data_IF_230466411392
#
_entry.id   IF_230466411392
#
_cell.length_a   1.000
_cell.length_b   1.000
_cell.length_c   1.000
_cell.angle_alpha   90.00
_cell.angle_beta   90.00
_cell.angle_gamma   90.00
#
_symmetry.space_group_name_H-M   'P 1'
#
loop_
_entity.id
_entity.type
_entity.pdbx_description
1 polymer ?
#
# COMPACT_ATOMS: atom_id res chain seq x y z
N UNK A 1 -27.57 7.47 -1.24
CA UNK A 1 -26.83 6.28 -0.64
C UNK A 1 -25.40 6.50 -0.44
N UNK A 2 -24.56 7.19 -1.76
CA UNK A 2 -23.31 7.41 -0.99
C UNK A 2 -22.83 8.78 0.13
N UNK A 3 -23.65 9.87 0.13
CA UNK A 3 -23.83 10.44 1.22
C UNK A 3 -23.70 10.01 2.82
N UNK A 4 -24.52 9.30 2.52
CA UNK A 4 -24.29 7.70 3.96
C UNK A 4 -23.68 6.99 4.45
N UNK A 5 -22.42 6.50 3.16
CA UNK A 5 -21.73 6.01 3.42
C UNK A 5 -20.36 6.82 3.50
N UNK A 6 -20.22 7.80 3.11
CA UNK A 6 -19.11 8.72 3.60
C UNK A 6 -19.54 9.21 5.31
N UNK A 7 -20.52 9.53 5.12
CA UNK A 7 -20.67 9.58 6.85
C UNK A 7 -20.22 8.46 7.64
N UNK A 8 -20.52 7.28 7.48
CA UNK A 8 -20.56 6.17 8.30
C UNK A 8 -19.12 6.31 8.57
N UNK A 9 -18.46 6.17 7.13
CA UNK A 9 -16.57 5.90 7.12
C UNK A 9 -16.01 7.18 7.69
N UNK A 10 -16.93 8.09 8.34
CA UNK A 10 -16.09 9.24 8.96
C UNK A 10 -16.01 9.01 10.43
N UNK A 11 -17.20 8.14 10.74
CA UNK A 11 -17.42 7.98 12.34
C UNK A 11 -16.63 6.60 12.76
N UNK A 12 -16.52 5.45 11.67
CA UNK A 12 -15.16 4.25 12.48
C UNK A 12 -14.31 4.72 12.10
N UNK A 13 -13.70 6.10 11.32
CA UNK A 13 -12.48 6.04 11.19
C UNK A 13 -12.11 7.09 12.64
N UNK A 14 -12.84 8.05 13.09
CA UNK A 14 -13.20 8.80 14.41
C UNK A 14 -12.80 7.67 15.54
N UNK A 15 -13.70 6.63 15.48
CA UNK A 15 -13.47 5.70 16.55
C UNK A 15 -12.50 4.65 16.68
N UNK A 16 -12.33 4.43 15.31
CA UNK A 16 -10.92 3.89 15.24
C UNK A 16 -9.60 4.34 15.91
N UNK A 17 -10.02 5.70 15.44
CA UNK A 17 -8.41 6.47 15.92
C UNK A 17 -8.52 6.64 17.47
N UNK A 18 -9.94 6.59 17.90
CA UNK A 18 -9.64 6.95 19.50
C UNK A 18 -9.61 5.39 20.05
N UNK A 19 -10.03 4.52 19.70
CA UNK A 19 -9.42 3.59 19.96
C UNK A 19 -7.88 2.67 19.75
N UNK A 20 -7.58 3.56 19.08
CA UNK A 20 -5.74 3.65 19.07
C UNK A 20 -5.25 4.58 19.76
N UNK A 21 -6.06 5.18 20.52
CA UNK A 21 -5.22 6.59 21.16
C UNK A 21 -4.06 7.23 20.40
N UNK A 22 -2.82 7.57 21.56
CA UNK A 22 -2.20 8.18 20.71
C UNK A 22 -0.66 7.00 19.96
N UNK A 23 -1.01 6.20 19.55
CA UNK A 23 -0.66 5.01 18.24
C UNK A 23 0.88 4.94 19.09
N UNK A 24 1.08 5.13 20.26
CA UNK A 24 2.35 4.34 20.92
C UNK A 24 2.43 2.86 21.25
N UNK A 25 4.03 2.29 21.28
CA UNK A 25 4.26 1.14 21.43
C UNK A 25 2.78 0.40 22.61
N UNK A 26 2.36 0.66 23.22
CA UNK A 26 1.33 0.14 24.31
C UNK A 26 -0.26 0.06 23.49
N UNK A 27 -0.56 0.95 22.65
CA UNK A 27 -1.61 0.62 21.88
C UNK A 27 -1.64 -0.07 21.00
N UNK A 28 -0.72 -0.70 20.58
CA UNK A 28 -0.19 -1.49 19.87
C UNK A 28 -0.08 -3.02 19.91
N UNK A 29 0.79 -2.52 21.33
CA UNK A 29 0.63 -3.84 21.99
C UNK A 29 -0.99 -4.44 22.55
N UNK A 30 -2.20 -3.52 22.81
CA UNK A 30 -3.57 -3.29 23.41
C UNK A 30 -4.09 -4.05 21.86
N UNK A 31 -3.81 -3.10 20.63
CA UNK A 31 -4.60 -3.97 19.72
C UNK A 31 -4.18 -4.90 19.47
N UNK A 32 -3.17 -5.87 19.13
CA UNK A 32 -2.22 -7.00 18.94
C UNK A 32 -3.23 -8.11 20.34
N UNK A 33 -3.13 -7.65 21.64
CA UNK A 33 -3.61 -8.75 22.06
C UNK A 33 -5.26 -8.82 21.99
N UNK A 34 -5.85 -7.61 21.61
CA UNK A 34 -7.12 -7.34 21.58
C UNK A 34 -7.37 -8.04 20.53
N UNK A 35 -6.96 -8.66 18.96
CA UNK A 35 -7.13 -9.30 18.00
C UNK A 35 -6.32 -10.73 17.91
N UNK A 36 -6.29 -11.14 19.56
CA UNK A 36 -5.57 -12.43 19.85
C UNK A 36 -4.66 -12.71 19.66
N UNK A 37 -3.23 -12.25 19.41
CA UNK A 37 -2.45 -11.86 18.80
C UNK A 37 -1.13 -11.83 20.72
N UNK A 38 -0.49 -13.09 20.72
CA UNK A 38 0.32 -12.95 22.08
C UNK A 38 1.80 -12.87 21.39
N UNK A 39 2.48 -12.39 22.00
CA UNK A 39 3.90 -12.15 22.12
C UNK A 39 5.01 -10.99 22.29
N UNK A 40 6.05 -11.16 22.67
CA UNK A 40 6.88 -10.50 23.23
C UNK A 40 7.36 -8.81 22.16
N UNK A 41 5.91 -7.87 22.45
CA UNK A 41 6.42 -6.68 21.97
C UNK A 41 7.54 -5.82 22.21
N UNK A 42 8.47 -5.21 21.89
CA UNK A 42 9.68 -4.41 22.44
C UNK A 42 9.36 -2.97 21.79
N UNK A 43 9.14 -3.41 20.49
CA UNK A 43 8.76 -2.00 19.42
C UNK A 43 7.67 -2.44 18.53
N UNK A 44 7.38 -0.85 17.96
CA UNK A 44 5.86 -0.89 17.17
C UNK A 44 6.33 -1.63 16.15
N UNK A 45 7.25 -1.58 15.57
CA UNK A 45 8.15 -2.79 14.31
C UNK A 45 7.10 -4.13 14.79
N UNK A 46 7.80 -4.43 15.65
CA UNK A 46 7.60 -5.77 16.39
C UNK A 46 6.10 -6.03 16.29
N UNK A 47 5.08 -5.17 16.34
CA UNK A 47 4.07 -5.24 16.30
C UNK A 47 3.31 -5.33 14.97
N UNK A 48 3.93 -4.80 14.17
CA UNK A 48 3.82 -4.37 12.78
C UNK A 48 4.13 -5.39 11.98
N UNK A 49 5.66 -5.69 12.11
CA UNK A 49 6.59 -6.27 11.49
C UNK A 49 7.29 -7.42 12.51
N UNK A 50 7.48 -9.01 13.49
CA UNK A 50 7.97 -9.67 13.97
C UNK A 50 9.32 -9.29 13.80
N UNK A 51 10.24 -8.43 14.26
CA UNK A 51 11.73 -8.60 14.47
C UNK A 51 12.24 -9.80 15.26
N UNK A 52 12.72 -10.85 14.64
CA UNK A 52 13.31 -12.26 15.06
C UNK A 52 14.59 -11.52 14.72
N UNK A 53 15.12 -10.75 15.94
CA UNK A 53 17.01 -10.97 15.89
C UNK A 53 17.41 -12.50 16.16
N UNK A 54 17.52 -13.35 14.83
CA UNK A 54 18.08 -14.28 14.91
C UNK A 54 19.30 -14.57 15.52
N UNK A 55 20.03 -15.37 16.59
CA UNK A 55 20.65 -15.87 17.28
C UNK A 55 21.59 -16.44 15.93
N UNK A 56 23.04 -15.92 16.07
CA UNK A 56 23.48 -16.51 14.84
C UNK A 56 23.85 -17.72 13.95
N UNK A 57 23.36 -19.26 14.61
CA UNK A 57 23.81 -19.97 14.63
C UNK A 57 22.40 -20.91 14.65
N UNK A 58 21.26 -20.47 14.16
CA UNK A 58 20.31 -22.22 14.68
C UNK A 58 18.99 -21.54 13.04
N UNK A 59 18.89 -23.03 12.31
CA UNK A 59 17.92 -22.52 11.34
C UNK A 59 16.85 -22.18 11.34
N UNK A 60 16.51 -20.94 10.11
CA UNK A 60 15.36 -20.23 10.18
C UNK A 60 13.78 -20.84 10.65
N UNK A 61 13.59 -19.52 11.07
CA UNK A 61 11.82 -19.24 11.23
C UNK A 61 12.01 -17.69 10.41
N UNK A 62 10.89 -18.06 9.31
CA UNK A 62 11.16 -16.60 8.35
C UNK A 62 10.23 -15.37 9.30
N UNK A 63 10.78 -14.19 9.98
CA UNK A 63 9.59 -13.10 10.00
C UNK A 63 8.56 -12.93 9.29
N UNK A 64 7.48 -13.35 10.11
CA UNK A 64 6.20 -12.88 9.41
C UNK A 64 5.11 -12.54 9.91
N UNK A 65 4.31 -11.10 9.48
CA UNK A 65 4.08 -9.72 10.49
C UNK A 65 2.55 -10.49 11.31
N UNK A 66 2.87 -10.18 12.43
CA UNK A 66 1.88 -10.32 13.87
C UNK A 66 0.08 -9.74 13.04
N UNK A 67 0.36 -8.81 13.04
CA UNK A 67 -1.34 -8.18 12.47
C UNK A 67 -1.34 -8.42 10.76
N UNK A 68 -0.41 -8.52 10.18
CA UNK A 68 -0.61 -8.91 8.73
C UNK A 68 -0.98 -9.96 8.31
N UNK A 69 -0.67 -11.14 9.33
CA UNK A 69 -1.15 -12.36 9.29
C UNK A 69 -2.83 -12.28 9.57
N UNK A 70 -3.14 -11.65 10.09
CA UNK A 70 -4.46 -11.29 10.73
C UNK A 70 -5.50 -10.21 10.00
N UNK A 71 -6.70 -11.89 9.06
CA UNK A 71 -7.23 -10.76 8.39
C UNK A 71 -8.54 -10.14 9.31
N UNK A 72 -8.70 -8.91 9.73
CA UNK A 72 -9.64 -8.64 10.21
C UNK A 72 -10.51 -7.64 10.03
N UNK A 73 -11.77 -7.41 10.10
CA UNK A 73 -12.69 -5.85 9.76
C UNK A 73 -12.13 -5.00 10.88
N UNK A 74 -11.83 -3.85 10.46
CA UNK A 74 -11.76 -3.15 11.80
C UNK A 74 -13.27 -2.77 12.31
N UNK A 75 -14.45 -2.61 11.62
CA UNK A 75 -15.72 -2.79 12.04
C UNK A 75 -16.01 -3.47 13.44
N UNK A 76 -15.31 -4.75 13.09
CA UNK A 76 -15.44 -6.29 13.84
C UNK A 76 -14.35 -5.72 15.50
N UNK A 77 -13.52 -4.93 14.90
CA UNK A 77 -12.95 -4.66 16.38
C UNK A 77 -13.54 -3.79 17.10
N UNK A 78 -14.03 -2.70 16.28
CA UNK A 78 -14.74 -1.72 16.96
C UNK A 78 -16.12 -2.29 17.50
N UNK A 79 -16.81 -2.93 16.80
CA UNK A 79 -17.87 -3.80 17.48
C UNK A 79 -17.68 -4.94 18.61
N UNK A 80 -16.69 -5.60 18.60
CA UNK A 80 -15.98 -5.87 19.98
C UNK A 80 -15.97 -5.03 21.16
N UNK A 81 -14.92 -4.28 20.64
CA UNK A 81 -14.69 -3.05 21.78
C UNK A 81 -15.81 -2.76 23.05
N UNK A 82 -17.35 -2.12 21.42
CA UNK A 82 -18.43 -1.73 22.29
C UNK A 82 -19.09 -2.78 23.25
N UNK A 83 -18.90 -4.32 22.90
CA UNK A 83 -19.89 -5.38 23.27
C UNK A 83 -19.10 -5.75 24.77
N UNK A 84 -17.57 -5.32 24.63
CA UNK A 84 -16.98 -5.58 25.93
C UNK A 84 -17.00 -4.45 26.76
N UNK A 85 -17.16 -3.19 26.44
CA UNK A 85 -17.37 -1.93 27.18
C UNK A 85 -18.70 -1.80 27.82
N UNK A 86 -19.81 -2.77 27.37
CA UNK A 86 -21.05 -2.83 28.25
C UNK A 86 -21.28 -4.41 29.04
N UNK A 87 -19.83 -5.04 29.08
CA UNK A 87 -20.06 -6.05 30.18
C UNK A 87 -19.93 -7.42 29.46
N UNK A 88 -20.10 -7.03 28.06
CA UNK A 88 -20.47 -8.64 27.35
C UNK A 88 -18.74 -9.10 27.24
N UNK A 89 -18.60 -10.45 26.62
CA UNK A 89 -17.40 -11.31 26.14
C UNK A 89 -17.54 -11.15 24.01
N UNK A 90 -16.50 -10.10 23.56
CA UNK A 90 -16.39 -10.66 21.71
C UNK A 90 -15.28 -10.49 21.66
N UNK A 91 -15.02 -11.11 20.72
CA UNK A 91 -13.47 -10.92 19.80
C UNK A 91 -13.67 -10.99 18.33
N UNK A 92 -13.05 -10.04 17.62
CA UNK A 92 -13.08 -9.74 16.42
C UNK A 92 -12.68 -10.92 15.62
N UNK A 93 -13.65 -11.27 14.50
CA UNK A 93 -13.64 -12.24 13.46
C UNK A 93 -12.31 -12.02 12.55
N UNK A 94 -11.79 -13.23 13.04
CA UNK A 94 -10.80 -13.46 12.21
C UNK A 94 -11.04 -14.32 11.04
N UNK A 95 -10.74 -13.98 9.41
CA UNK A 95 -10.45 -14.81 8.28
C UNK A 95 -9.22 -15.44 7.86
N UNK A 96 -9.23 -16.32 7.19
CA UNK A 96 -8.18 -17.24 7.01
C UNK A 96 -7.36 -16.51 5.87
N UNK A 97 -8.09 -16.29 4.76
CA UNK A 97 -7.56 -15.27 3.95
C UNK A 97 -7.92 -14.03 3.51
N UNK A 98 -7.10 -13.21 2.67
CA UNK A 98 -7.86 -11.90 2.34
C UNK A 98 -9.21 -11.72 1.74
N UNK A 99 -8.94 -12.96 0.61
CA UNK A 99 -10.33 -12.64 0.34
C UNK A 99 -11.54 -12.53 0.47
N UNK A 100 -11.37 -14.02 1.64
CA UNK A 100 -13.07 -13.91 2.60
C UNK A 100 -13.31 -12.85 3.46
N UNK A 101 -12.39 -11.98 3.76
CA UNK A 101 -12.00 -11.42 4.34
C UNK A 101 -12.89 -9.83 3.85
N UNK A 102 -12.94 -9.83 2.35
CA UNK A 102 -13.41 -9.36 0.99
C UNK A 102 -14.69 -9.25 1.18
N UNK A 103 -14.67 -10.55 1.01
CA UNK A 103 -16.49 -11.04 0.53
C UNK A 103 -17.02 -10.79 1.29
N UNK A 104 -16.26 -11.12 2.86
CA UNK A 104 -17.25 -10.86 4.63
C UNK A 104 -17.44 -9.04 4.12
N UNK A 105 -16.45 -8.21 3.97
CA UNK A 105 -16.65 -6.93 4.24
C UNK A 105 -17.87 -6.33 2.94
N UNK A 106 -17.82 -7.09 1.99
CA UNK A 106 -18.98 -6.89 1.16
C UNK A 106 -20.03 -7.54 0.93
N UNK A 107 -20.43 -8.37 1.37
CA UNK A 107 -21.88 -9.02 2.39
C UNK A 107 -22.51 -8.18 3.03
N UNK A 108 -21.60 -7.46 4.06
CA UNK A 108 -21.83 -6.87 5.14
C UNK A 108 -22.04 -5.12 5.14
N UNK A 109 -21.55 -5.28 4.10
CA UNK A 109 -21.24 -3.33 3.25
C UNK A 109 -20.15 -2.98 4.73
N UNK A 110 -19.60 -3.33 5.10
CA UNK A 110 -18.39 -2.83 6.27
C UNK A 110 -17.14 -2.54 5.55
N UNK A 111 -16.85 -1.40 4.75
CA UNK A 111 -15.89 -0.87 4.20
C UNK A 111 -15.51 0.00 4.74
N UNK A 112 -13.86 -0.01 5.09
CA UNK A 112 -12.87 1.12 5.69
C UNK A 112 -12.75 2.00 4.29
N UNK A 113 -12.74 3.64 5.17
CA UNK A 113 -12.32 4.64 3.51
C UNK A 113 -11.06 4.10 3.67
N UNK A 114 -10.49 4.11 2.13
CA UNK A 114 -8.84 3.77 2.06
C UNK A 114 -8.08 4.88 2.18
N UNK A 115 -8.93 6.13 1.60
CA UNK A 115 -8.64 7.33 1.30
C UNK A 115 -7.52 7.98 2.92
N UNK A 116 -8.01 7.03 4.09
CA UNK A 116 -7.64 7.63 5.18
C UNK A 116 -6.61 6.93 5.90
N UNK A 117 -5.79 5.53 4.77
CA UNK A 117 -5.51 4.81 5.42
C UNK A 117 -4.20 5.17 5.19
N UNK A 118 -3.03 5.17 6.21
CA UNK A 118 -1.99 5.41 6.29
C UNK A 118 -1.20 4.18 6.45
N UNK A 119 -0.19 3.94 5.11
CA UNK A 119 0.11 2.64 5.08
C UNK A 119 1.43 2.05 6.00
N UNK A 120 1.75 3.19 6.96
CA UNK A 120 2.57 3.04 8.17
C UNK A 120 1.58 2.65 9.67
N UNK A 121 0.57 3.28 9.50
CA UNK A 121 -0.58 3.06 10.63
C UNK A 121 -0.89 1.67 10.84
N UNK A 122 -1.62 0.85 11.88
CA UNK A 122 -1.95 -0.15 11.87
C UNK A 122 -3.49 -0.21 11.12
N UNK A 123 -4.12 0.61 10.80
CA UNK A 123 -4.76 0.83 9.35
C UNK A 123 -4.22 0.33 7.71
N UNK A 124 -3.04 0.94 7.52
CA UNK A 124 -2.79 0.28 6.66
C UNK A 124 -1.74 -1.24 6.50
N UNK A 125 -1.49 -1.33 7.84
CA UNK A 125 -1.42 -2.92 8.25
C UNK A 125 -2.32 -4.15 7.62
N UNK A 126 -3.62 -3.81 8.47
CA UNK A 126 -5.02 -4.58 8.71
C UNK A 126 -5.59 -4.70 7.19
N UNK A 127 -6.00 -3.41 6.80
CA UNK A 127 -6.58 -2.98 5.17
C UNK A 127 -6.04 -3.58 4.01
N UNK A 128 -4.54 -3.82 3.75
CA UNK A 128 -3.74 -4.31 2.59
C UNK A 128 -4.97 -5.19 1.80
N UNK A 129 -5.60 -5.71 2.25
CA UNK A 129 -6.03 -6.76 1.43
C UNK A 129 -7.69 -6.70 0.95
N UNK A 130 -8.32 -6.07 1.79
CA UNK A 130 -10.14 -5.73 1.39
C UNK A 130 -10.45 -5.24 0.46
N UNK A 131 -10.34 -6.04 -0.90
CA UNK A 131 -10.91 -5.27 -2.07
C UNK A 131 -12.55 -4.56 -2.39
N UNK A 132 -12.41 -3.22 -2.24
CA UNK A 132 -13.66 -2.47 -2.26
C UNK A 132 -13.67 -2.43 -3.83
N UNK A 133 -14.89 -2.98 -4.88
CA UNK A 133 -15.40 -2.83 -6.03
C UNK A 133 -15.71 -1.87 -6.24
N UNK A 134 -16.38 -0.94 -5.90
CA UNK A 134 -16.41 0.42 -6.25
C UNK A 134 -15.18 1.46 -6.18
N UNK A 135 -14.19 1.34 -5.15
CA UNK A 135 -12.80 1.73 -5.51
C UNK A 135 -11.83 0.95 -6.49
N UNK A 136 -12.02 -0.48 -6.47
CA UNK A 136 -11.17 -0.32 -7.75
C UNK A 136 -11.79 -0.66 -9.12
N UNK A 137 -12.78 -0.18 -9.87
CA UNK A 137 -13.29 0.15 -10.88
C UNK A 137 -13.50 1.51 -11.00
N UNK A 138 -13.23 2.53 -9.90
CA UNK A 138 -12.66 3.84 -10.16
C UNK A 138 -11.29 3.83 -10.02
N UNK A 139 -10.32 3.00 -9.48
CA UNK A 139 -8.63 2.82 -10.11
C UNK A 139 -8.58 2.17 -11.45
N UNK A 140 -9.26 1.58 -12.10
CA UNK A 140 -9.28 1.06 -13.17
C UNK A 140 -9.64 2.03 -13.91
N UNK A 141 -10.74 2.49 -14.10
CA UNK A 141 -11.36 3.69 -15.29
C UNK A 141 -10.67 5.02 -15.02
N UNK A 142 -9.27 5.58 -13.63
CA UNK A 142 -8.16 6.22 -13.86
C UNK A 142 -6.83 5.62 -14.62
N UNK A 143 -6.89 4.53 -14.23
CA UNK A 143 -5.63 4.20 -15.26
C UNK A 143 -5.63 3.92 -16.64
N UNK A 144 -7.18 3.56 -16.89
CA UNK A 144 -7.35 3.18 -18.80
C UNK A 144 -7.31 4.94 -18.99
N UNK A 145 -7.70 6.03 -18.40
CA UNK A 145 -7.81 6.91 -18.68
C UNK A 145 -6.28 8.15 -19.06
N UNK A 146 -5.21 7.51 -17.61
CA UNK A 146 -3.70 7.68 -18.20
C UNK A 146 -3.24 7.20 -18.70
N UNK A 147 -3.24 5.72 -19.38
CA UNK A 147 -3.23 5.42 -20.51
C UNK A 147 -3.65 5.89 -22.06
N UNK A 148 -4.54 6.05 -21.84
CA UNK A 148 -5.47 7.28 -22.96
C UNK A 148 -4.30 8.38 -23.04
N UNK A 149 -4.50 9.18 -22.33
CA UNK A 149 -3.69 10.23 -22.30
C UNK A 149 -2.22 10.31 -22.79
N UNK A 150 -1.47 9.22 -22.43
CA UNK A 150 0.04 9.28 -22.55
C UNK A 150 -0.04 8.87 -23.94
N UNK A 151 -0.91 7.53 -24.86
CA UNK A 151 -0.77 7.47 -26.17
C UNK A 151 -0.98 9.13 -26.71
N UNK A 152 -2.06 9.08 -26.81
CA UNK A 152 -2.37 10.91 -27.35
C UNK A 152 -1.47 11.57 -27.30
N UNK A 153 -0.37 11.92 -26.16
CA UNK A 153 0.74 12.61 -26.24
C UNK A 153 1.52 11.88 -27.15
N UNK A 154 1.98 10.68 -26.95
CA UNK A 154 3.05 9.41 -28.05
C UNK A 154 2.33 10.38 -29.53
N UNK A 155 1.53 10.53 -29.81
CA UNK A 155 0.87 10.39 -31.47
C UNK A 155 0.94 11.77 -31.84
N UNK A 156 0.63 12.91 -30.83
CA UNK A 156 0.92 14.53 -31.15
C UNK A 156 2.05 14.67 -30.96
N UNK A 157 3.44 14.06 -30.47
CA UNK A 157 5.11 14.19 -30.99
C UNK A 157 5.29 13.61 -32.25
N UNK A 158 4.45 12.50 -32.46
CA UNK A 158 5.11 11.98 -33.97
C UNK A 158 4.39 13.07 -35.09
N UNK A 159 3.19 13.71 -35.05
CA UNK A 159 2.43 14.49 -35.57
C UNK A 159 2.81 15.55 -36.00
N UNK A 160 4.39 16.23 -35.24
CA UNK A 160 4.41 17.59 -35.17
C UNK A 160 5.62 17.14 -36.11
N UNK A 161 5.94 17.78 -37.38
CA UNK A 161 6.77 18.17 -38.75
C UNK A 161 8.18 18.57 -38.02
N UNK A 162 8.73 17.82 -38.37
CA UNK A 162 10.40 18.23 -37.84
C UNK A 162 11.14 19.42 -38.46
N UNK A 163 10.62 20.85 -38.52
CA UNK A 163 10.47 22.14 -39.04
C UNK A 163 12.17 22.26 -38.94
N UNK A 164 12.97 21.25 -39.34
CA UNK A 164 14.63 21.77 -39.07
C UNK A 164 15.30 21.47 -40.78
N UNK A 165 14.56 21.71 -41.23
CA UNK A 165 15.77 21.74 -42.65
C UNK A 165 15.57 23.62 -42.80
N UNK A 166 16.73 23.87 -42.36
CA UNK A 166 17.35 24.84 -42.47
C UNK A 166 18.61 24.45 -43.49
N UNK A 167 18.66 24.60 -44.68
CA UNK A 167 19.52 24.87 -46.04
C UNK A 167 20.14 25.71 -45.44
N UNK A 168 21.52 25.34 -45.47
CA UNK A 168 22.63 26.60 -45.06
C UNK A 168 23.96 25.99 -45.30
N UNK A 169 24.67 26.27 -46.40
CA UNK A 169 25.89 26.27 -46.74
C UNK A 169 26.94 24.66 -46.98
N UNK A 170 26.87 23.95 -47.93
CA UNK A 170 28.26 23.38 -48.18
C UNK A 170 29.04 24.24 -48.60
N UNK A 171 30.23 24.53 -47.48
CA UNK A 171 31.40 25.32 -47.65
C UNK A 171 32.52 24.80 -46.69
N UNK A 172 33.55 23.58 -47.99
CA UNK A 172 34.95 23.86 -47.57
C UNK A 172 35.26 23.11 -45.84
N UNK A 173 35.98 22.09 -46.07
CA UNK A 173 37.44 21.47 -46.60
C UNK A 173 37.95 20.22 -46.26
N UNK A 174 37.91 20.19 -47.59
CA UNK A 174 38.44 18.06 -47.32
C UNK A 174 40.20 18.61 -46.78
N UNK A 175 40.27 17.72 -45.96
CA UNK A 175 41.80 18.42 -45.09
C UNK A 175 42.51 16.48 -45.44
N UNK A 176 43.05 15.87 -46.25
CA UNK A 176 43.51 14.62 -46.59
C UNK A 176 45.09 15.44 -45.78
N UNK A 177 45.52 14.42 -44.67
CA UNK A 177 45.92 14.26 -43.44
C UNK A 177 46.81 12.97 -44.13
N UNK A 178 47.89 12.66 -45.08
CA UNK A 178 49.20 11.70 -45.06
C UNK A 178 49.93 11.82 -44.65
N UNK A 179 50.45 11.20 -43.80
CA UNK A 179 51.86 10.79 -43.41
C UNK A 179 51.51 10.63 -41.94
N UNK A 180 52.85 9.71 -41.79
CA UNK A 180 53.59 8.75 -41.69
C UNK A 180 54.30 7.81 -40.51
N UNK A 181 54.44 6.97 -40.89
CA UNK A 181 55.84 6.03 -39.71
C UNK A 181 55.19 6.30 -38.46
N UNK A 182 55.94 5.33 -37.78
CA UNK A 182 56.73 3.81 -37.56
C UNK A 182 57.12 2.95 -36.32
N UNK A 183 57.59 2.24 -36.39
CA UNK A 183 58.02 1.41 -35.18
C UNK A 183 57.65 0.96 -33.99
N UNK A 184 57.58 -0.21 -33.80
CA UNK A 184 58.28 -0.86 -33.30
C UNK A 184 58.80 -0.78 -31.63
N UNK A 185 58.73 -1.34 -30.33
CA UNK A 185 59.59 -2.66 -29.96
C UNK A 185 59.02 -2.91 -28.96
N UNK A 186 59.43 -4.66 -28.82
CA UNK A 186 59.18 -5.71 -27.86
C UNK A 186 58.99 -5.26 -26.62
#
# INVERSE_FOLDING_TARGET
KEKIQREKGEEVLRDFNEFMGERKLQDWKGLCHFIGLSGDFREIQDCREQVSHPPQDTCILIPIPAIQRVNVNIYDVLDARNIIQAGGEARPTWFRTPHALSEYARQENKFYPREAVISTEPEGAMLKYILNPGLEEKRQKEREEKKRKRKEKTLKKETKPNKATKEGDLKGTFQVNSEERGQDEM
#
